data_IF_632401237752
#
_entry.id   IF_632401237752
#
_cell.length_a   1.000
_cell.length_b   1.000
_cell.length_c   1.000
_cell.angle_alpha   90.00
_cell.angle_beta   90.00
_cell.angle_gamma   90.00
#
_symmetry.space_group_name_H-M   'P 1'
#
loop_
_entity.id
_entity.type
_entity.pdbx_description
1 polymer ?
#
# COMPACT_ATOMS: atom_id res chain seq x y z
N UNK A 1 25.78 -22.44 -79.23
CA UNK A 1 25.29 -21.19 -78.39
C UNK A 1 24.42 -20.50 -79.27
N UNK A 2 24.31 -20.82 -81.00
CA UNK A 2 23.23 -20.09 -81.81
C UNK A 2 21.79 -20.41 -81.81
N UNK A 3 21.51 -21.98 -81.13
CA UNK A 3 20.05 -22.62 -81.07
C UNK A 3 19.58 -21.67 -79.94
N UNK A 4 20.28 -21.39 -79.16
CA UNK A 4 19.61 -20.61 -77.55
C UNK A 4 19.16 -19.41 -77.96
N UNK A 5 19.55 -18.55 -78.91
CA UNK A 5 19.42 -17.49 -79.53
C UNK A 5 18.60 -16.99 -80.34
N UNK A 6 18.46 -18.41 -81.15
CA UNK A 6 17.56 -18.21 -82.66
C UNK A 6 15.95 -18.90 -81.55
N UNK A 7 15.92 -19.88 -80.26
CA UNK A 7 14.81 -19.75 -79.99
C UNK A 7 14.19 -19.02 -78.67
N UNK A 8 15.73 -17.77 -77.92
CA UNK A 8 15.07 -17.11 -77.63
C UNK A 8 14.35 -15.60 -78.58
N UNK A 9 15.13 -15.35 -79.61
CA UNK A 9 14.24 -14.38 -80.76
C UNK A 9 12.55 -15.13 -81.05
N UNK A 10 12.42 -16.51 -81.35
CA UNK A 10 11.39 -16.70 -82.05
C UNK A 10 9.88 -16.79 -80.01
N UNK A 11 10.86 -16.74 -79.21
CA UNK A 11 10.01 -16.41 -78.29
C UNK A 11 9.60 -15.14 -77.71
N UNK A 12 10.57 -14.27 -77.84
CA UNK A 12 10.70 -12.89 -77.56
C UNK A 12 9.28 -12.40 -79.06
N UNK A 13 9.67 -12.58 -80.52
CA UNK A 13 8.60 -11.98 -81.06
C UNK A 13 7.31 -12.58 -80.67
N UNK A 14 7.08 -13.14 -80.62
CA UNK A 14 5.39 -14.18 -80.21
C UNK A 14 5.38 -13.20 -78.81
N UNK A 15 6.05 -12.09 -78.04
CA UNK A 15 5.28 -11.06 -77.00
C UNK A 15 5.24 -9.53 -77.91
N UNK A 16 5.24 -9.61 -79.26
CA UNK A 16 5.42 -8.69 -79.78
C UNK A 16 4.37 -7.99 -80.09
N UNK A 17 2.94 -8.94 -80.49
CA UNK A 17 1.35 -8.66 -81.06
C UNK A 17 0.13 -9.09 -80.20
N UNK A 18 0.53 -8.54 -78.60
CA UNK A 18 -0.21 -9.06 -77.80
C UNK A 18 -1.23 -8.13 -77.91
N UNK A 19 -1.25 -6.78 -77.77
CA UNK A 19 -2.12 -5.95 -77.66
C UNK A 19 -3.39 -5.44 -78.71
N UNK A 20 -4.50 -6.03 -77.71
CA UNK A 20 -6.16 -6.25 -78.17
C UNK A 20 -6.63 -7.85 -78.60
N UNK A 21 -5.28 -8.82 -78.67
CA UNK A 21 -6.17 -9.85 -78.80
C UNK A 21 -6.76 -10.86 -77.44
N UNK A 22 -7.93 -11.78 -77.54
CA UNK A 22 -8.64 -12.17 -76.62
C UNK A 22 -7.45 -13.30 -75.90
N UNK A 23 -7.06 -13.12 -75.24
CA UNK A 23 -6.19 -13.98 -73.84
C UNK A 23 -6.35 -15.59 -74.50
N UNK A 24 -7.25 -16.07 -74.28
CA UNK A 24 -7.24 -17.91 -75.06
C UNK A 24 -6.73 -17.73 -76.68
N UNK A 25 -6.46 -16.85 -77.70
CA UNK A 25 -6.34 -17.15 -79.05
C UNK A 25 -4.18 -16.10 -79.22
N UNK A 26 -3.49 -16.17 -77.42
CA UNK A 26 -2.43 -15.94 -77.73
C UNK A 26 -0.88 -17.08 -78.01
N UNK A 27 -0.14 -16.72 -78.51
CA UNK A 27 0.79 -17.85 -78.93
C UNK A 27 1.27 -18.74 -77.87
N UNK A 28 1.70 -19.83 -77.91
CA UNK A 28 1.85 -20.63 -76.92
C UNK A 28 2.75 -20.61 -75.56
N UNK A 29 3.59 -19.60 -76.03
CA UNK A 29 4.71 -19.24 -75.02
C UNK A 29 3.98 -18.39 -73.80
N UNK A 30 3.40 -17.34 -74.32
CA UNK A 30 2.60 -16.34 -73.79
C UNK A 30 1.37 -16.93 -72.76
N UNK A 31 0.92 -17.81 -73.26
CA UNK A 31 -0.32 -18.18 -72.89
C UNK A 31 0.20 -19.61 -71.41
N UNK A 32 1.22 -20.45 -71.35
CA UNK A 32 1.72 -20.96 -70.59
C UNK A 32 2.29 -20.00 -69.53
N UNK A 33 3.09 -18.96 -69.74
CA UNK A 33 3.65 -18.03 -68.95
C UNK A 33 2.54 -17.65 -68.26
N UNK A 34 1.35 -17.35 -68.77
CA UNK A 34 0.28 -16.27 -67.69
C UNK A 34 -0.80 -17.84 -67.39
N UNK A 35 -0.44 -18.49 -67.34
CA UNK A 35 -1.48 -19.96 -66.61
C UNK A 35 -0.59 -20.37 -65.61
N UNK A 36 1.09 -20.24 -65.61
CA UNK A 36 2.16 -20.88 -64.60
C UNK A 36 2.09 -19.25 -63.43
N UNK A 37 1.69 -18.03 -63.86
CA UNK A 37 1.99 -16.86 -63.43
C UNK A 37 0.02 -16.92 -62.81
N UNK A 38 -1.20 -17.32 -63.02
CA UNK A 38 -2.23 -17.52 -62.48
C UNK A 38 -2.14 -18.70 -61.03
N UNK A 39 -1.17 -19.78 -61.20
CA UNK A 39 -1.13 -20.47 -60.86
C UNK A 39 -0.45 -20.41 -59.33
N UNK A 40 0.92 -19.62 -59.75
CA UNK A 40 1.66 -18.93 -58.99
C UNK A 40 0.75 -18.45 -57.79
N UNK A 41 0.55 -17.10 -58.74
CA UNK A 41 -0.77 -16.24 -57.84
C UNK A 41 -1.79 -16.82 -57.20
N UNK A 42 -2.19 -17.87 -57.74
CA UNK A 42 -3.36 -19.03 -56.94
C UNK A 42 -2.64 -19.52 -55.29
N UNK A 43 -1.34 -19.88 -55.80
CA UNK A 43 -0.54 -20.13 -54.47
C UNK A 43 -0.22 -19.54 -53.49
N UNK A 44 0.46 -17.99 -53.89
CA UNK A 44 0.49 -17.19 -53.14
C UNK A 44 -0.59 -16.88 -52.19
N UNK A 45 -1.75 -16.32 -52.83
CA UNK A 45 -2.59 -15.94 -52.20
C UNK A 45 -3.16 -16.80 -51.41
N UNK A 46 -3.31 -18.28 -51.52
CA UNK A 46 -3.68 -19.18 -50.77
C UNK A 46 -2.31 -19.52 -49.31
N UNK A 47 -1.46 -19.55 -50.22
CA UNK A 47 -0.32 -19.76 -48.56
C UNK A 47 -0.46 -18.40 -48.01
N UNK A 48 -0.65 -17.12 -48.34
CA UNK A 48 -0.57 -16.03 -47.55
C UNK A 48 -2.24 -15.59 -46.95
N UNK A 49 -3.37 -16.17 -47.16
CA UNK A 49 -4.46 -15.96 -46.74
C UNK A 49 -4.51 -17.36 -45.91
N UNK A 50 -4.77 -18.47 -46.50
CA UNK A 50 -4.82 -19.61 -45.47
C UNK A 50 -3.45 -19.99 -44.60
N UNK A 51 -2.49 -19.82 -44.57
CA UNK A 51 -1.34 -20.84 -44.27
C UNK A 51 -0.86 -19.40 -42.88
N UNK A 52 -1.20 -18.32 -43.17
CA UNK A 52 -0.58 -17.51 -41.93
C UNK A 52 -1.68 -17.25 -40.75
N UNK A 53 -3.04 -17.62 -41.08
CA UNK A 53 -4.06 -17.53 -39.92
C UNK A 53 -3.46 -18.98 -39.26
N UNK A 54 -3.17 -20.13 -39.59
CA UNK A 54 -3.15 -20.74 -38.60
C UNK A 54 -1.97 -21.19 -37.78
N UNK A 55 -0.55 -20.72 -38.40
CA UNK A 55 0.72 -20.01 -37.98
C UNK A 55 0.10 -19.39 -37.03
N UNK A 56 -0.56 -18.25 -37.03
CA UNK A 56 -0.88 -17.35 -35.69
C UNK A 56 -2.13 -17.94 -34.79
N UNK A 57 -2.65 -18.83 -35.12
CA UNK A 57 -3.14 -19.78 -34.16
C UNK A 57 -2.25 -20.66 -33.22
N UNK A 58 -1.44 -20.78 -34.19
CA UNK A 58 -0.24 -22.24 -33.56
C UNK A 58 0.62 -20.97 -32.06
N UNK A 59 0.66 -19.73 -32.60
CA UNK A 59 1.65 -19.11 -31.87
C UNK A 59 0.75 -18.41 -30.86
N UNK A 60 -0.36 -17.86 -31.12
CA UNK A 60 -1.37 -17.74 -29.68
C UNK A 60 -1.08 -18.71 -29.04
N UNK A 61 -1.42 -20.06 -29.33
CA UNK A 61 -1.33 -21.06 -28.41
C UNK A 61 -0.65 -20.86 -27.63
N UNK A 62 0.95 -21.54 -28.20
CA UNK A 62 1.93 -21.02 -27.97
C UNK A 62 2.78 -20.43 -26.22
N UNK A 63 1.96 -19.08 -26.90
CA UNK A 63 2.26 -18.08 -25.86
C UNK A 63 1.34 -18.21 -24.94
N UNK A 64 -0.07 -18.35 -24.82
CA UNK A 64 -0.77 -18.95 -24.17
C UNK A 64 -0.04 -20.36 -23.10
N UNK A 65 0.22 -20.62 -23.48
CA UNK A 65 0.47 -22.32 -23.47
C UNK A 65 1.59 -21.72 -21.76
N UNK A 66 2.69 -20.81 -22.43
CA UNK A 66 3.87 -20.43 -21.84
C UNK A 66 3.09 -19.51 -20.31
N UNK A 67 2.34 -18.69 -20.91
CA UNK A 67 1.57 -17.39 -19.76
C UNK A 67 1.27 -18.55 -18.79
N UNK A 68 0.41 -19.44 -19.36
CA UNK A 68 -0.33 -20.47 -18.03
C UNK A 68 0.51 -20.95 -17.14
N UNK A 69 2.14 -21.66 -17.81
CA UNK A 69 2.98 -22.08 -16.86
C UNK A 69 3.83 -21.18 -16.26
N UNK A 70 3.85 -19.90 -16.42
CA UNK A 70 4.12 -18.85 -15.68
C UNK A 70 3.74 -18.50 -14.62
N UNK A 71 2.25 -18.14 -14.93
CA UNK A 71 1.16 -18.26 -14.23
C UNK A 71 1.16 -18.84 -12.99
N UNK A 72 1.40 -20.60 -13.27
CA UNK A 72 1.06 -21.64 -12.39
C UNK A 72 2.45 -21.68 -11.78
N UNK A 73 3.51 -21.48 -11.93
CA UNK A 73 4.98 -21.55 -11.58
C UNK A 73 4.39 -20.75 -10.20
N UNK A 74 4.17 -19.22 -10.55
CA UNK A 74 4.32 -18.18 -9.03
C UNK A 74 2.82 -18.39 -8.24
N UNK A 75 1.64 -18.87 -8.73
CA UNK A 75 1.06 -19.84 -7.60
C UNK A 75 0.96 -21.00 -6.40
N UNK A 76 2.32 -21.40 -7.48
CA UNK A 76 2.84 -22.49 -6.58
C UNK A 76 3.43 -22.16 -5.23
N UNK A 77 4.57 -21.26 -6.00
CA UNK A 77 5.63 -20.53 -5.35
C UNK A 77 4.92 -19.44 -3.80
N UNK A 78 3.53 -19.23 -4.40
CA UNK A 78 2.95 -18.79 -3.60
C UNK A 78 2.22 -19.71 -2.37
N UNK A 79 1.97 -20.69 -2.69
CA UNK A 79 0.66 -21.77 -1.92
C UNK A 79 2.01 -22.30 -0.63
N UNK A 80 3.30 -22.21 -1.55
CA UNK A 80 4.08 -23.22 -0.62
C UNK A 80 4.61 -22.47 0.23
N UNK A 81 4.41 -20.90 0.09
CA UNK A 81 4.65 -19.84 1.40
C UNK A 81 3.09 -19.72 2.55
N UNK A 82 2.51 -20.09 1.87
CA UNK A 82 1.04 -19.81 2.62
C UNK A 82 0.77 -20.28 4.04
N UNK A 83 1.19 -21.62 3.81
CA UNK A 83 1.17 -22.48 5.30
C UNK A 83 2.32 -21.84 6.05
N UNK A 84 3.92 -21.73 6.04
CA UNK A 84 4.70 -20.85 6.49
C UNK A 84 4.33 -19.53 7.03
N UNK A 85 3.53 -18.96 6.20
CA UNK A 85 3.03 -17.39 6.57
C UNK A 85 1.91 -17.43 7.27
N UNK A 86 0.70 -18.00 7.35
CA UNK A 86 0.17 -18.60 8.37
C UNK A 86 0.30 -18.78 9.72
N UNK A 87 1.37 -19.79 9.54
CA UNK A 87 2.10 -20.09 10.68
C UNK A 87 2.87 -19.02 11.74
N UNK A 88 3.41 -18.17 10.68
CA UNK A 88 3.96 -16.70 11.45
C UNK A 88 2.79 -15.41 12.02
N UNK A 89 2.07 -15.91 11.28
CA UNK A 89 0.61 -15.19 11.71
C UNK A 89 0.04 -15.86 12.84
N UNK A 90 -0.31 -16.29 13.12
CA UNK A 90 -0.63 -17.10 14.07
C UNK A 90 0.74 -16.87 15.38
N UNK A 91 1.71 -17.21 15.05
CA UNK A 91 3.05 -16.43 16.28
C UNK A 91 2.80 -15.33 16.64
N UNK A 92 2.57 -14.41 15.87
CA UNK A 92 2.44 -13.06 15.85
C UNK A 92 0.89 -12.66 16.85
N UNK A 93 -0.16 -13.32 16.26
CA UNK A 93 -1.33 -12.95 17.13
C UNK A 93 -1.21 -13.19 18.84
N UNK A 94 -0.18 -14.83 18.86
CA UNK A 94 -0.02 -15.35 20.02
C UNK A 94 0.66 -14.48 21.40
N UNK A 95 1.87 -13.58 20.49
CA UNK A 95 2.78 -12.95 20.78
C UNK A 95 1.88 -11.60 21.39
N UNK A 96 1.08 -11.32 20.43
CA UNK A 96 0.39 -9.48 20.56
C UNK A 96 -0.80 -9.98 21.80
N UNK A 97 -0.98 -10.87 21.78
CA UNK A 97 -2.41 -11.13 22.75
C UNK A 97 -1.90 -12.04 23.91
N UNK A 98 -0.72 -11.70 24.46
CA UNK A 98 -0.07 -11.97 25.61
C UNK A 98 0.47 -10.80 26.36
N UNK A 99 0.73 -9.79 25.22
CA UNK A 99 1.31 -8.26 25.88
C UNK A 99 0.21 -7.62 26.14
N UNK A 100 -1.11 -7.93 25.36
CA UNK A 100 -2.64 -7.38 25.64
C UNK A 100 -2.97 -7.96 26.99
N UNK A 101 -2.50 -9.41 27.41
CA UNK A 101 -2.79 -10.02 28.88
C UNK A 101 -2.00 -9.56 29.97
N UNK A 102 -0.92 -8.81 29.40
CA UNK A 102 0.40 -8.43 30.52
C UNK A 102 0.19 -6.79 30.46
N UNK A 103 -0.12 -6.28 29.93
CA UNK A 103 -0.96 -5.05 30.15
C UNK A 103 -1.95 -4.45 30.96
N UNK A 104 -2.33 -4.89 32.05
CA UNK A 104 -3.30 -4.41 33.18
C UNK A 104 -3.33 -2.82 32.75
N UNK A 105 -4.38 -2.54 31.88
CA UNK A 105 -4.71 -1.01 31.46
C UNK A 105 -5.53 -0.45 32.36
N UNK A 106 -6.21 -0.68 33.49
CA UNK A 106 -7.17 -0.05 34.22
C UNK A 106 -6.59 0.17 35.46
N UNK A 107 -5.62 -0.47 36.30
CA UNK A 107 -5.35 -0.43 37.17
C UNK A 107 -3.96 0.39 37.51
N UNK A 108 -3.65 0.85 36.36
CA UNK A 108 -2.07 1.89 36.41
C UNK A 108 -3.00 2.98 36.57
N UNK A 109 -4.13 3.82 36.45
CA UNK A 109 -4.62 4.87 36.05
C UNK A 109 -4.31 5.87 37.67
N UNK A 110 -4.90 5.30 37.90
CA UNK A 110 -5.27 5.60 39.93
C UNK A 110 -3.93 5.64 40.00
N UNK A 111 -2.96 4.59 39.76
CA UNK A 111 -1.37 4.64 39.96
C UNK A 111 -0.69 6.05 39.70
N UNK A 112 -1.17 6.30 38.34
CA UNK A 112 -0.15 7.59 37.51
C UNK A 112 -1.12 9.02 38.53
N UNK A 113 -2.19 9.28 39.05
CA UNK A 113 -2.55 10.17 39.64
C UNK A 113 -1.63 10.43 40.88
N UNK A 114 -1.68 8.92 41.70
CA UNK A 114 -0.92 9.19 42.89
C UNK A 114 0.33 9.79 42.77
N UNK A 115 1.05 9.06 41.94
CA UNK A 115 2.85 9.16 41.66
C UNK A 115 2.90 10.43 41.24
N UNK A 116 2.24 11.22 40.20
CA UNK A 116 2.09 12.44 40.12
C UNK A 116 1.83 13.56 41.53
N UNK A 117 0.87 13.23 41.71
CA UNK A 117 0.85 13.90 43.65
C UNK A 117 2.21 13.47 44.44
N UNK A 118 2.62 12.59 44.67
CA UNK A 118 3.78 11.76 45.12
C UNK A 118 4.95 13.41 44.93
N UNK A 119 5.12 13.20 43.41
CA UNK A 119 6.02 13.90 43.02
C UNK A 119 6.35 15.49 43.28
N UNK A 120 5.15 15.93 43.36
CA UNK A 120 4.74 17.52 43.92
C UNK A 120 4.90 17.01 45.49
N UNK A 121 4.41 16.57 46.21
CA UNK A 121 4.38 16.40 47.31
C UNK A 121 5.74 16.57 48.23
N UNK A 122 6.78 15.27 47.69
CA UNK A 122 8.11 15.22 47.92
C UNK A 122 9.04 16.22 47.34
N UNK A 123 8.34 17.24 46.98
CA UNK A 123 9.44 18.41 46.85
C UNK A 123 8.56 19.37 47.45
N UNK A 124 7.70 19.01 48.08
CA UNK A 124 7.00 20.70 48.91
C UNK A 124 6.15 20.98 48.75
N UNK A 125 6.08 21.02 46.93
CA UNK A 125 4.76 21.93 46.22
C UNK A 125 3.44 21.07 46.32
N UNK A 126 2.77 22.41 46.51
CA UNK A 126 1.11 22.07 46.77
C UNK A 126 0.55 22.64 45.38
N UNK A 127 0.06 21.70 45.24
CA UNK A 127 -0.63 21.77 43.63
C UNK A 127 -1.84 22.72 44.34
N UNK A 128 -2.15 23.71 43.18
CA UNK A 128 -3.41 24.41 43.61
C UNK A 128 -4.38 24.09 42.44
N UNK A 129 -4.20 23.25 41.42
CA UNK A 129 -5.33 23.02 40.37
C UNK A 129 -4.72 21.22 40.12
N UNK A 130 -4.98 20.30 40.39
CA UNK A 130 -5.42 19.22 39.84
C UNK A 130 -6.76 18.30 39.27
N UNK A 131 -6.91 18.45 37.96
CA UNK A 131 -8.08 18.48 37.48
C UNK A 131 -7.87 17.20 36.40
N UNK A 132 -8.31 16.18 36.41
CA UNK A 132 -8.46 14.83 35.43
C UNK A 132 -9.67 15.83 33.86
N UNK A 133 -9.44 15.76 33.14
CA UNK A 133 -10.12 15.83 32.09
C UNK A 133 -11.01 14.56 31.23
N UNK A 134 -12.10 15.08 30.50
CA UNK A 134 -12.38 13.59 29.68
C UNK A 134 -11.59 13.03 28.84
N UNK A 135 -11.31 11.88 28.92
CA UNK A 135 -10.40 11.16 27.71
C UNK A 135 -10.80 11.53 26.30
N UNK A 136 -9.54 11.73 25.77
CA UNK A 136 -9.86 11.99 24.13
C UNK A 136 -9.24 10.77 23.19
N UNK A 137 -10.32 10.00 22.98
CA UNK A 137 -9.99 8.90 22.03
C UNK A 137 -9.63 9.04 20.93
N UNK A 138 -8.63 8.97 20.66
CA UNK A 138 -7.55 8.77 19.34
C UNK A 138 -8.20 7.24 18.55
N UNK A 139 -7.31 6.85 17.38
CA UNK A 139 -7.63 5.40 16.86
C UNK A 139 -7.07 4.36 17.20
N UNK A 140 -6.09 4.20 18.28
CA UNK A 140 -5.76 2.83 18.80
C UNK A 140 -5.24 2.81 20.52
N UNK A 141 -5.19 4.31 20.93
CA UNK A 141 -4.99 4.91 22.42
C UNK A 141 -6.08 5.80 22.78
N UNK A 142 -6.25 6.53 23.97
CA UNK A 142 -7.26 7.18 24.83
C UNK A 142 -6.02 8.41 25.05
N UNK A 143 -5.83 9.23 25.27
CA UNK A 143 -5.33 10.28 25.51
C UNK A 143 -6.14 10.72 27.42
N UNK A 144 -5.21 10.97 27.91
CA UNK A 144 -6.37 11.79 29.60
C UNK A 144 -5.14 12.78 29.95
N UNK A 145 -6.24 14.04 29.54
CA UNK A 145 -5.39 15.40 29.80
C UNK A 145 -5.53 15.37 31.45
N UNK A 146 -4.73 16.13 31.97
CA UNK A 146 -4.77 16.77 33.37
C UNK A 146 -4.35 17.71 33.20
N UNK A 147 -5.28 18.93 34.32
CA UNK A 147 -4.98 20.12 34.00
C UNK A 147 -4.35 20.69 35.09
N UNK A 148 -2.98 21.26 35.48
CA UNK A 148 -2.05 21.13 36.72
C UNK A 148 -1.64 22.81 36.62
N UNK A 149 -2.11 23.00 37.85
CA UNK A 149 -1.92 24.52 38.38
C UNK A 149 -1.21 24.75 39.77
N UNK A 150 0.21 24.67 39.66
CA UNK A 150 1.09 25.13 41.01
C UNK A 150 1.81 26.25 41.00
N UNK A 151 2.43 26.65 42.16
CA UNK A 151 3.06 27.73 42.64
C UNK A 151 4.67 27.58 43.08
N UNK A 152 5.49 27.30 42.90
CA UNK A 152 7.07 27.16 43.21
C UNK A 152 8.02 27.96 43.24
N UNK A 153 8.97 27.72 43.64
CA UNK A 153 10.41 28.03 43.08
C UNK A 153 10.80 27.79 42.24
N UNK A 154 11.66 28.50 41.23
CA UNK A 154 12.34 28.06 39.94
C UNK A 154 13.18 26.53 39.52
N UNK A 155 13.93 26.39 41.07
CA UNK A 155 14.67 25.54 41.12
C UNK A 155 13.33 24.18 41.67
N UNK A 156 12.89 23.91 42.46
CA UNK A 156 11.75 22.72 42.82
C UNK A 156 10.92 22.50 41.28
N UNK A 157 10.42 24.01 40.12
CA UNK A 157 10.00 23.71 39.28
C UNK A 157 10.31 22.11 38.64
N UNK A 158 11.77 23.07 38.12
CA UNK A 158 12.64 22.29 37.14
C UNK A 158 12.80 21.00 37.82
N UNK A 159 13.48 20.69 39.08
CA UNK A 159 12.96 19.20 39.81
C UNK A 159 11.70 18.17 39.92
N UNK A 160 10.12 18.98 40.32
CA UNK A 160 9.07 18.57 39.61
C UNK A 160 8.98 17.88 37.78
N UNK A 161 9.54 19.11 37.21
CA UNK A 161 9.42 18.52 36.11
C UNK A 161 10.28 17.19 35.88
N UNK A 162 11.63 16.94 35.97
CA UNK A 162 12.53 15.81 35.75
C UNK A 162 11.80 15.01 36.39
N UNK A 163 11.12 14.79 37.77
CA UNK A 163 10.73 13.65 38.13
C UNK A 163 9.85 13.14 37.55
N UNK A 164 8.73 13.75 37.72
CA UNK A 164 7.34 13.80 36.59
C UNK A 164 8.36 12.86 34.83
N UNK A 165 9.35 13.08 34.51
CA UNK A 165 9.98 12.72 33.27
C UNK A 165 10.71 11.22 33.67
N UNK A 166 10.82 10.76 34.81
CA UNK A 166 11.50 9.79 35.46
C UNK A 166 10.84 8.80 35.67
N UNK A 167 9.06 9.15 36.21
CA UNK A 167 8.25 8.15 36.37
C UNK A 167 8.59 6.92 35.33
N UNK A 168 8.19 5.72 35.74
CA UNK A 168 8.68 4.61 35.03
C UNK A 168 7.12 4.42 33.82
N UNK A 169 6.83 5.57 33.44
CA UNK A 169 5.49 4.91 32.47
C UNK A 169 5.42 6.42 31.62
N UNK A 170 4.65 6.51 30.64
CA UNK A 170 4.29 7.83 29.31
C UNK A 170 3.80 9.03 29.81
N UNK A 171 4.26 9.94 30.48
CA UNK A 171 3.50 11.03 31.03
C UNK A 171 4.52 12.00 30.25
N UNK A 172 3.51 12.88 29.54
CA UNK A 172 4.02 14.32 28.67
C UNK A 172 3.20 15.70 29.12
N UNK A 173 4.19 16.59 29.71
CA UNK A 173 3.90 17.96 30.05
C UNK A 173 3.84 18.45 28.71
N UNK A 174 2.68 19.58 28.45
CA UNK A 174 2.28 20.23 27.71
C UNK A 174 1.37 21.50 27.83
N UNK A 175 1.78 22.80 26.91
CA UNK A 175 1.24 23.68 27.24
C UNK A 175 1.98 24.55 27.87
N UNK A 176 2.93 24.42 28.76
CA UNK A 176 3.68 25.13 29.61
C UNK A 176 3.64 26.67 29.86
N UNK A 177 2.92 27.02 30.64
CA UNK A 177 2.97 28.98 31.45
C UNK A 177 3.32 29.24 32.59
N UNK A 178 4.78 29.72 32.31
CA UNK A 178 5.12 30.42 33.86
C UNK A 178 4.62 32.32 33.73
N UNK A 179 4.34 32.14 35.16
CA UNK A 179 3.56 33.85 35.57
C UNK A 179 4.67 33.87 37.03
N UNK A 180 5.09 35.46 37.13
CA UNK A 180 5.41 35.22 38.58
C UNK A 180 3.90 35.48 39.41
N UNK A 181 4.05 34.69 40.50
CA UNK A 181 3.37 35.12 41.58
C UNK A 181 2.98 36.60 42.23
N UNK A 182 1.45 37.08 42.42
CA UNK A 182 1.26 38.23 42.40
C UNK A 182 0.87 37.91 43.90
N UNK A 183 0.60 36.95 44.40
CA UNK A 183 0.27 36.86 46.07
C UNK A 183 1.41 36.83 47.04
N UNK A 184 1.28 37.63 47.52
CA UNK A 184 2.81 38.06 48.89
C UNK A 184 2.19 37.03 49.69
N UNK A 185 1.52 36.11 50.00
CA UNK A 185 1.12 34.94 50.82
C UNK A 185 2.14 33.66 50.05
N UNK A 186 2.32 33.39 48.93
CA UNK A 186 3.06 32.37 47.90
C UNK A 186 4.00 32.93 46.82
N UNK A 187 5.26 33.67 47.50
CA UNK A 187 5.93 33.98 46.47
C UNK A 187 6.80 32.85 45.61
N UNK A 188 6.72 33.15 44.42
CA UNK A 188 7.46 32.31 43.67
C UNK A 188 6.78 32.39 42.04
N UNK A 189 6.66 31.09 41.08
CA UNK A 189 6.24 31.18 40.09
C UNK A 189 5.11 30.06 39.86
N UNK A 190 4.30 30.85 39.36
CA UNK A 190 2.79 30.09 39.02
C UNK A 190 3.59 29.53 37.49
N UNK A 191 3.39 27.92 38.02
CA UNK A 191 3.59 26.86 36.47
C UNK A 191 1.41 26.46 36.43
N UNK A 192 1.10 26.93 34.58
CA UNK A 192 -0.15 26.60 34.58
C UNK A 192 0.16 25.33 33.66
N UNK A 193 -0.62 24.20 33.21
CA UNK A 193 -0.05 23.46 32.40
C UNK A 193 -1.23 22.08 32.35
N UNK A 194 -0.64 21.33 31.23
CA UNK A 194 -1.39 19.96 30.81
C UNK A 194 -0.80 18.50 31.09
N UNK A 195 -1.08 18.02 31.68
CA UNK A 195 -0.43 16.59 31.74
C UNK A 195 -1.04 15.99 31.25
N UNK A 196 -0.15 14.77 30.19
CA UNK A 196 -0.98 14.03 29.02
C UNK A 196 -0.76 12.43 29.91
N UNK A 197 -1.09 11.90 30.09
CA UNK A 197 -1.00 9.79 30.13
C UNK A 197 -1.87 9.47 28.77
N UNK A 198 -1.38 8.19 28.60
CA UNK A 198 -2.12 7.51 27.21
C UNK A 198 -2.64 6.12 27.60
N UNK A 199 -3.33 5.49 27.20
CA UNK A 199 -4.23 3.98 27.84
C UNK A 199 -4.48 3.59 25.76
N UNK A 200 -4.64 2.37 26.23
CA UNK A 200 -5.24 1.48 24.61
C UNK A 200 -6.96 1.83 25.09
N UNK A 201 -7.47 1.41 23.99
CA UNK A 201 -8.77 1.38 23.89
C UNK A 201 -9.32 0.41 24.21
N UNK A 202 -10.06 -0.14 25.29
CA UNK A 202 -10.59 -1.06 25.23
C UNK A 202 -11.22 -1.81 23.73
N UNK A 203 -10.92 -3.27 23.69
CA UNK A 203 -11.89 -3.73 22.52
C UNK A 203 -13.22 -3.70 22.21
N UNK A 204 -13.65 -3.16 22.67
CA UNK A 204 -15.50 -2.67 22.97
C UNK A 204 -15.24 -1.20 22.28
N UNK A 205 -14.40 -0.34 22.84
CA UNK A 205 -14.08 1.08 22.34
C UNK A 205 -13.79 0.85 20.78
N UNK A 206 -12.65 0.43 20.51
CA UNK A 206 -12.50 -0.03 19.19
C UNK A 206 -13.05 -0.15 18.25
N UNK A 207 -13.99 -0.80 18.54
CA UNK A 207 -15.61 -1.14 17.76
C UNK A 207 -16.53 -0.37 17.71
N UNK A 208 -16.81 0.29 18.19
CA UNK A 208 -17.44 1.55 18.48
C UNK A 208 -16.92 2.45 17.53
N UNK A 209 -15.39 2.77 17.82
CA UNK A 209 -14.58 3.63 16.50
C UNK A 209 -14.80 3.30 15.03
N UNK A 210 -14.59 2.19 15.08
CA UNK A 210 -14.55 1.80 13.83
C UNK A 210 -15.95 1.68 13.30
N UNK A 211 -17.17 1.28 14.06
CA UNK A 211 -18.54 1.69 13.29
C UNK A 211 -18.96 2.65 12.96
N UNK A 212 -18.04 4.25 13.92
CA UNK A 212 -18.32 5.48 13.39
C UNK A 212 -18.28 5.75 12.39
N UNK A 213 -16.71 5.29 12.06
CA UNK A 213 -15.94 5.57 11.26
C UNK A 213 -16.73 4.89 9.84
N UNK A 214 -17.19 4.29 9.70
CA UNK A 214 -18.00 3.39 8.32
C UNK A 214 -19.25 3.91 8.31
N UNK A 215 -19.67 4.50 9.11
CA UNK A 215 -21.17 5.48 9.13
C UNK A 215 -20.48 6.86 8.63
N UNK A 216 -19.50 7.32 8.99
CA UNK A 216 -19.17 9.06 8.38
C UNK A 216 -17.98 8.74 7.05
N UNK A 217 -18.19 7.82 6.27
CA UNK A 217 -18.01 7.41 5.07
C UNK A 217 -18.64 7.26 4.07
N UNK A 218 -20.06 6.62 4.84
CA UNK A 218 -21.27 6.53 4.15
C UNK A 218 -21.68 7.68 3.71
N UNK A 219 -22.19 8.31 5.06
CA UNK A 219 -22.80 9.56 4.75
C UNK A 219 -21.52 10.69 3.86
N UNK A 220 -20.76 10.63 3.52
CA UNK A 220 -19.99 11.49 2.82
C UNK A 220 -20.08 11.15 0.85
N UNK A 221 -20.66 9.98 1.05
CA UNK A 221 -20.88 9.50 -0.47
C UNK A 221 -21.97 9.63 -1.03
#
# INVERSE_FOLDING_TARGET
MSDFKEKFESLASQFRDLNGLHPGLWPLAPRILSAIGLCIFVLFVGWWFYWSTQLEEIDLGQQEEQKLKDTFKVKVQQSISLDALKEQRKLVLQYVSRMEKQLPSTAEYAAVLADINSAANGRGLSMDIFKPAGATIKDYYAELPIEIQMVANYHDMAQFVADVAKLPRIVTLNNLSFKVSKDAKKPGIVMDGIAKTYRYLDPEEIAEQAAERKKNKEAKK
#
